data_IF_327046576553
#
_entry.id   IF_327046576553
#
_cell.length_a   1.000
_cell.length_b   1.000
_cell.length_c   1.000
_cell.angle_alpha   90.00
_cell.angle_beta   90.00
_cell.angle_gamma   90.00
#
_symmetry.space_group_name_H-M   'P 1'
#
loop_
_entity.id
_entity.type
_entity.pdbx_description
1 polymer ?
#
# COMPACT_ATOMS: atom_id res chain seq x y z
N UNK A 1 51.96 19.96 14.19
CA UNK A 1 50.53 20.13 13.80
C UNK A 1 49.79 20.17 14.84
N UNK A 2 48.98 21.40 15.21
CA UNK A 2 48.29 21.78 16.19
C UNK A 2 47.15 21.23 17.19
N UNK A 3 47.64 20.29 18.06
CA UNK A 3 46.82 19.48 18.38
C UNK A 3 45.40 19.60 18.92
N UNK A 4 44.92 20.75 19.16
CA UNK A 4 43.61 21.24 18.74
C UNK A 4 42.93 21.74 17.36
N UNK A 5 43.67 21.64 16.62
CA UNK A 5 42.92 21.50 15.06
C UNK A 5 42.67 19.79 14.74
N UNK A 6 43.70 19.38 14.98
CA UNK A 6 43.45 17.74 15.24
C UNK A 6 41.84 17.49 16.23
N UNK A 7 41.96 17.68 17.46
CA UNK A 7 40.56 17.58 18.05
C UNK A 7 39.26 18.21 17.24
N UNK A 8 39.38 19.60 16.76
CA UNK A 8 38.49 19.79 15.61
C UNK A 8 38.32 19.01 14.80
N UNK A 9 39.29 18.43 14.10
CA UNK A 9 39.04 17.39 13.01
C UNK A 9 38.19 16.57 13.63
N UNK A 10 38.13 15.80 14.37
CA UNK A 10 37.84 14.81 14.76
C UNK A 10 36.48 15.05 15.52
N UNK A 11 36.20 15.88 15.89
CA UNK A 11 34.82 16.72 16.78
C UNK A 11 33.73 16.22 15.45
N UNK A 12 34.20 17.31 14.27
CA UNK A 12 33.23 17.30 13.06
C UNK A 12 33.29 16.29 12.20
N UNK A 13 34.61 14.96 12.16
CA UNK A 13 34.18 13.92 11.54
C UNK A 13 32.98 13.04 12.57
N UNK A 14 33.64 13.26 13.82
CA UNK A 14 32.57 12.38 14.70
C UNK A 14 30.89 12.77 14.47
N UNK A 15 30.72 14.04 14.04
CA UNK A 15 29.33 14.49 13.99
C UNK A 15 28.91 14.35 12.88
N UNK A 16 29.58 14.18 11.67
CA UNK A 16 29.08 13.45 10.20
C UNK A 16 29.55 12.06 10.10
N UNK A 17 29.51 11.31 10.83
CA UNK A 17 29.23 9.83 11.09
C UNK A 17 28.06 9.36 12.02
N UNK A 18 27.94 10.78 13.06
CA UNK A 18 26.45 10.56 13.40
C UNK A 18 25.30 11.41 12.04
N UNK A 19 25.53 10.90 10.96
CA UNK A 19 24.62 11.19 9.66
C UNK A 19 22.50 10.92 10.22
N UNK A 20 22.22 11.49 10.66
CA UNK A 20 21.36 11.86 10.65
C UNK A 20 20.39 10.62 9.65
N UNK A 21 20.59 9.25 9.95
CA UNK A 21 19.73 8.53 9.74
C UNK A 21 18.43 8.81 9.81
N UNK A 22 17.33 9.84 8.96
CA UNK A 22 16.34 9.73 8.64
C UNK A 22 15.96 8.38 8.66
N UNK A 23 15.26 8.27 9.97
CA UNK A 23 14.35 7.13 10.38
C UNK A 23 13.33 7.26 9.85
N UNK A 24 13.57 6.45 8.08
CA UNK A 24 11.89 6.32 7.66
C UNK A 24 10.96 5.33 9.08
N UNK A 25 10.51 6.18 9.79
CA UNK A 25 9.25 5.72 10.61
C UNK A 25 8.78 4.86 9.26
N UNK A 26 8.66 3.67 9.32
CA UNK A 26 7.74 2.74 9.03
C UNK A 26 6.34 2.74 9.86
N UNK A 27 5.71 3.24 9.23
CA UNK A 27 4.29 3.81 10.16
C UNK A 27 3.64 2.51 10.08
N UNK A 28 3.76 1.57 11.14
CA UNK A 28 3.10 0.26 11.26
C UNK A 28 1.91 0.84 11.49
N UNK A 29 0.27 0.37 10.81
CA UNK A 29 -0.62 -0.12 11.20
C UNK A 29 -0.97 -0.30 12.47
N UNK A 30 -1.63 0.31 13.54
CA UNK A 30 -1.52 -0.23 14.96
C UNK A 30 -3.27 -1.18 15.02
N UNK A 31 -2.75 -2.41 15.53
CA UNK A 31 -3.90 -3.16 16.12
C UNK A 31 -5.14 -1.88 17.32
N UNK A 32 -6.00 -2.05 16.51
CA UNK A 32 -6.92 -1.20 16.62
C UNK A 32 -7.75 -2.38 17.89
N UNK A 33 -8.93 -2.03 19.12
CA UNK A 33 -9.81 -2.43 19.67
C UNK A 33 -10.83 -1.83 18.75
N UNK A 34 -12.21 -3.17 18.57
CA UNK A 34 -13.30 -2.75 17.91
C UNK A 34 -13.99 -1.89 18.63
N UNK A 35 -14.09 -1.68 19.96
CA UNK A 35 -14.98 -0.51 20.53
C UNK A 35 -14.44 1.04 20.14
N UNK A 36 -13.02 0.76 20.26
CA UNK A 36 -12.17 2.59 19.86
C UNK A 36 -12.46 2.73 18.28
N UNK A 37 -12.91 2.12 17.43
CA UNK A 37 -13.81 1.96 15.99
C UNK A 37 -14.80 3.17 15.94
N UNK A 38 -14.82 4.40 15.18
CA UNK A 38 -15.91 5.21 14.82
C UNK A 38 -17.29 4.25 14.74
N UNK A 39 -18.18 4.28 15.26
CA UNK A 39 -19.49 3.67 14.70
C UNK A 39 -20.05 4.03 13.23
N UNK A 40 -19.74 5.41 12.73
CA UNK A 40 -19.80 5.82 11.34
C UNK A 40 -19.20 4.51 10.24
N UNK A 41 -17.80 4.24 10.72
CA UNK A 41 -16.87 2.90 9.62
C UNK A 41 -17.77 2.37 10.16
N UNK A 42 -17.92 1.32 11.24
CA UNK A 42 -18.39 0.08 11.64
C UNK A 42 -19.54 0.14 10.83
N UNK A 43 -20.31 1.03 10.52
CA UNK A 43 -21.90 1.00 10.06
C UNK A 43 -21.69 0.78 8.51
N UNK A 44 -20.71 1.48 7.93
CA UNK A 44 -20.15 1.59 6.71
C UNK A 44 -19.93 0.11 6.29
N UNK A 45 -18.86 -0.43 7.01
CA UNK A 45 -18.42 -1.52 6.82
C UNK A 45 -19.47 -2.84 6.93
N UNK A 46 -20.64 -2.74 7.48
CA UNK A 46 -21.36 -3.79 8.13
C UNK A 46 -22.03 -4.07 6.66
N UNK A 47 -22.13 -2.34 6.07
CA UNK A 47 -23.19 -2.09 4.66
C UNK A 47 -22.79 -2.82 3.58
N UNK A 48 -21.29 -2.29 3.74
CA UNK A 48 -20.43 -2.86 2.27
C UNK A 48 -20.32 -4.44 2.42
N UNK A 49 -20.00 -4.66 3.39
CA UNK A 49 -19.52 -6.09 3.56
C UNK A 49 -20.11 -7.12 4.63
N UNK A 50 -21.74 -7.21 4.67
CA UNK A 50 -22.34 -7.51 5.46
C UNK A 50 -21.99 -9.56 5.71
N UNK A 51 -21.34 -9.84 4.69
CA UNK A 51 -21.65 -11.27 4.73
C UNK A 51 -19.51 -11.73 5.41
N UNK A 52 -19.13 -10.55 5.24
CA UNK A 52 -17.63 -10.60 5.61
C UNK A 52 -17.45 -11.49 6.76
N UNK A 53 -16.52 -12.23 6.83
CA UNK A 53 -15.74 -12.52 8.52
C UNK A 53 -14.72 -11.34 8.53
N UNK A 54 -14.96 -10.71 9.80
CA UNK A 54 -14.07 -9.86 9.91
C UNK A 54 -13.05 -10.52 10.82
N UNK A 55 -11.64 -10.05 10.43
CA UNK A 55 -10.30 -10.69 10.89
C UNK A 55 -9.52 -9.40 11.62
N UNK A 56 -9.53 -8.00 11.63
CA UNK A 56 -9.05 -7.39 12.65
C UNK A 56 -9.22 -5.74 12.27
N UNK A 57 -9.11 -4.99 13.13
CA UNK A 57 -9.57 -3.66 12.64
C UNK A 57 -7.76 -3.09 13.23
N UNK A 58 -7.48 -1.88 12.63
CA UNK A 58 -5.88 -1.24 12.75
C UNK A 58 -6.10 0.21 12.25
N UNK A 59 -5.44 0.62 12.91
CA UNK A 59 -5.75 2.47 13.12
C UNK A 59 -4.32 2.88 12.83
N UNK A 60 -4.08 4.23 11.98
CA UNK A 60 -3.38 4.65 12.08
C UNK A 60 -3.19 6.38 11.73
N UNK A 61 -2.17 7.19 11.71
CA UNK A 61 -1.95 8.69 11.73
C UNK A 61 -1.60 8.49 9.85
N UNK A 62 -2.33 9.57 8.70
CA UNK A 62 -1.65 9.69 7.95
C UNK A 62 -1.70 11.23 7.42
N UNK A 63 -0.30 11.26 7.51
CA UNK A 63 -0.49 12.81 7.36
C UNK A 63 -0.32 13.88 5.74
N UNK A 64 0.00 12.85 4.78
CA UNK A 64 -0.20 13.39 3.56
C UNK A 64 0.04 12.16 2.69
N UNK A 65 -1.16 12.67 1.64
CA UNK A 65 -0.22 10.78 0.14
C UNK A 65 0.58 11.42 -0.61
N UNK A 66 1.78 10.64 -0.72
CA UNK A 66 2.71 10.90 -1.57
C UNK A 66 1.93 11.13 -3.06
N UNK A 67 2.38 11.68 -3.80
CA UNK A 67 1.92 12.27 -5.41
C UNK A 67 1.13 11.01 -6.41
N UNK A 68 1.22 10.09 -5.93
CA UNK A 68 0.44 9.17 -6.31
C UNK A 68 -1.40 9.12 -6.15
N UNK A 69 -1.46 10.13 -7.09
CA UNK A 69 -2.99 9.73 -7.62
C UNK A 69 -3.55 8.48 -7.55
N UNK A 70 -3.10 7.52 -7.76
CA UNK A 70 -3.21 5.99 -7.76
C UNK A 70 -3.36 5.37 -6.41
N UNK A 71 -4.59 5.36 -5.90
CA UNK A 71 -5.22 4.71 -5.12
C UNK A 71 -4.08 4.07 -4.34
N UNK A 72 -2.49 4.12 -4.27
CA UNK A 72 -1.91 3.26 -3.69
C UNK A 72 -2.04 4.33 -1.83
N UNK A 73 -2.42 2.99 -1.06
CA UNK A 73 -2.60 3.14 0.41
C UNK A 73 -0.89 3.75 1.04
N UNK A 74 -1.01 4.21 2.30
CA UNK A 74 0.67 4.19 2.71
C UNK A 74 1.72 2.97 2.56
N UNK A 75 1.00 2.14 2.36
CA UNK A 75 2.02 0.75 2.05
C UNK A 75 0.82 -0.52 1.71
N UNK A 76 1.46 -0.98 0.63
CA UNK A 76 0.73 -1.86 -0.32
C UNK A 76 1.33 -3.38 0.28
N UNK A 77 0.84 -4.58 -0.23
CA UNK A 77 1.38 -6.21 -0.07
C UNK A 77 2.51 -5.90 -0.25
N UNK A 78 3.07 -5.39 -1.35
CA UNK A 78 3.97 -5.30 -1.64
C UNK A 78 5.43 -4.55 -0.64
N UNK A 79 5.26 -4.05 0.29
CA UNK A 79 6.29 -3.50 1.32
C UNK A 79 6.33 -1.97 0.81
N UNK A 80 5.69 -1.31 -0.31
CA UNK A 80 6.06 0.19 -1.07
C UNK A 80 5.02 0.87 -0.18
N UNK A 81 5.49 1.95 0.22
CA UNK A 81 4.76 2.93 0.75
C UNK A 81 4.88 4.50 0.08
N UNK A 82 3.70 5.07 0.25
CA UNK A 82 3.17 5.66 -0.50
C UNK A 82 3.14 7.18 0.47
N UNK A 83 2.70 6.84 1.66
CA UNK A 83 2.46 8.19 2.60
C UNK A 83 3.54 7.94 3.62
N UNK A 84 3.44 8.82 4.78
CA UNK A 84 4.52 9.18 5.53
C UNK A 84 3.43 9.33 7.19
N UNK A 85 3.62 8.32 7.85
CA UNK A 85 2.35 7.88 9.29
C UNK A 85 3.22 8.25 10.27
N UNK A 86 2.82 8.45 11.63
CA UNK A 86 3.30 8.67 12.30
C UNK A 86 2.40 8.24 13.56
N UNK A 87 3.11 7.04 14.27
CA UNK A 87 2.20 6.43 15.37
C UNK A 87 2.21 6.61 16.55
N UNK A 88 2.25 8.09 16.81
CA UNK A 88 2.29 8.64 18.18
C UNK A 88 1.17 9.87 18.33
N UNK A 89 0.60 10.12 16.63
CA UNK A 89 -0.39 11.07 16.83
C UNK A 89 -1.73 10.12 16.54
N UNK A 90 -2.91 10.58 16.70
CA UNK A 90 -4.39 10.58 16.86
C UNK A 90 -4.43 10.00 15.51
N UNK A 91 -5.66 8.57 15.30
CA UNK A 91 -5.58 8.30 14.30
C UNK A 91 -6.37 8.96 13.08
N UNK A 92 -6.29 9.00 11.95
CA UNK A 92 -7.28 9.77 11.13
C UNK A 92 -7.61 8.93 9.92
N UNK A 93 -7.62 7.80 10.08
CA UNK A 93 -7.49 6.64 9.29
C UNK A 93 -7.77 5.66 9.82
N UNK A 94 -8.62 4.30 9.52
CA UNK A 94 -8.62 3.18 9.85
C UNK A 94 -8.60 2.15 8.89
N UNK A 95 -8.09 1.08 8.96
CA UNK A 95 -7.94 -0.49 8.39
C UNK A 95 -8.83 -1.26 9.20
N UNK A 96 -9.50 -1.85 7.80
CA UNK A 96 -10.23 -3.19 8.22
C UNK A 96 -9.62 -4.55 7.20
N UNK A 97 -9.68 -5.32 8.07
CA UNK A 97 -8.70 -6.84 7.63
C UNK A 97 -10.27 -7.95 7.28
N UNK A 98 -10.43 -8.63 6.12
CA UNK A 98 -11.96 -9.51 7.04
C UNK A 98 -11.65 -10.36 5.11
N UNK A 99 -12.34 -11.45 5.23
CA UNK A 99 -12.51 -12.87 4.36
C UNK A 99 -13.73 -12.77 3.55
N UNK A 100 -13.95 -12.66 2.67
CA UNK A 100 -15.52 -12.68 1.94
C UNK A 100 -15.57 -14.10 1.95
N UNK A 101 -14.56 -14.65 1.00
CA UNK A 101 -14.92 -16.13 0.57
C UNK A 101 -13.26 -16.72 1.25
N UNK A 102 -13.32 -18.03 1.90
CA UNK A 102 -12.28 -19.09 2.02
C UNK A 102 -10.87 -18.76 1.55
N UNK A 103 -9.83 -18.23 2.12
CA UNK A 103 -8.65 -18.38 1.67
C UNK A 103 -8.22 -16.79 1.16
N UNK A 104 -9.33 -15.74 0.90
CA UNK A 104 -9.24 -14.16 0.18
C UNK A 104 -9.11 -13.80 1.48
N UNK A 105 -8.15 -12.53 1.30
CA UNK A 105 -7.84 -11.89 2.33
C UNK A 105 -8.18 -10.43 1.85
N UNK A 106 -9.07 -9.79 2.41
CA UNK A 106 -9.27 -8.49 2.18
C UNK A 106 -9.01 -7.20 3.11
N UNK A 107 -8.54 -6.05 2.48
CA UNK A 107 -8.40 -4.85 3.45
C UNK A 107 -8.99 -3.57 3.18
N UNK A 108 -10.35 -2.72 3.52
CA UNK A 108 -10.40 -2.02 3.34
C UNK A 108 -10.54 -0.68 4.72
N UNK A 109 -10.10 0.47 3.66
CA UNK A 109 -9.16 2.03 4.34
C UNK A 109 -10.39 2.90 4.38
N UNK A 110 -10.90 3.64 5.73
CA UNK A 110 -11.63 4.50 5.71
C UNK A 110 -10.88 5.77 6.82
N UNK A 111 -11.67 6.96 6.48
CA UNK A 111 -10.75 8.02 7.23
C UNK A 111 -11.92 8.17 8.00
N UNK A 112 -11.97 8.59 9.72
CA UNK A 112 -12.31 9.04 10.57
C UNK A 112 -13.80 9.40 10.72
N UNK A 113 -13.82 9.86 9.60
CA UNK A 113 -15.76 10.51 9.05
C UNK A 113 -15.94 9.06 8.44
N UNK A 114 -15.68 8.21 8.04
CA UNK A 114 -16.57 7.13 7.55
C UNK A 114 -16.04 7.00 5.65
N UNK A 115 -15.78 7.87 5.28
CA UNK A 115 -15.19 8.04 4.22
C UNK A 115 -14.30 6.72 3.56
N UNK A 116 -15.09 6.03 2.47
CA UNK A 116 -14.29 4.76 2.22
C UNK A 116 -13.28 4.99 1.10
N UNK A 117 -12.02 4.89 0.92
CA UNK A 117 -10.57 5.11 0.11
C UNK A 117 -10.92 4.30 -0.91
N UNK A 118 -10.89 3.36 -0.53
CA UNK A 118 -10.08 1.47 -1.18
C UNK A 118 -10.48 0.45 -0.67
N UNK A 119 -11.25 -0.73 -1.15
CA UNK A 119 -10.91 -1.94 -0.52
C UNK A 119 -9.67 -2.76 -1.72
N UNK A 120 -9.05 -3.35 -1.29
CA UNK A 120 -8.03 -4.08 -1.78
C UNK A 120 -8.41 -6.06 -1.53
N UNK A 121 -8.24 -6.78 -2.47
CA UNK A 121 -9.14 -8.15 -1.75
C UNK A 121 -7.41 -8.96 -2.59
N UNK A 122 -6.82 -9.80 -2.32
CA UNK A 122 -5.84 -10.59 -2.32
C UNK A 122 -6.57 -11.49 -3.72
N UNK A 123 -5.84 -12.12 -4.53
CA UNK A 123 -6.56 -12.88 -5.81
C UNK A 123 -5.37 -14.13 -6.17
N UNK A 124 -5.70 -15.07 -6.27
CA UNK A 124 -5.28 -16.43 -6.90
C UNK A 124 -4.80 -15.86 -7.97
N UNK A 125 -5.88 -15.19 -9.15
CA UNK A 125 -5.61 -15.82 -10.44
C UNK A 125 -5.81 -14.23 -11.25
N UNK A 126 -5.24 -14.00 -12.54
CA UNK A 126 -5.80 -12.80 -12.97
C UNK A 126 -7.12 -13.11 -14.04
N UNK A 127 -8.08 -12.50 -14.16
CA UNK A 127 -9.14 -12.26 -15.46
C UNK A 127 -8.25 -13.17 -16.90
N UNK A 128 -9.29 -13.75 -17.49
CA UNK A 128 -8.82 -14.18 -18.53
C UNK A 128 -8.30 -12.89 -19.98
N UNK A 129 -9.34 -11.92 -19.66
CA UNK A 129 -9.08 -10.96 -20.42
C UNK A 129 -7.54 -10.13 -19.99
N UNK A 130 -7.13 -10.16 -18.75
CA UNK A 130 -6.08 -9.07 -18.52
C UNK A 130 -4.83 -10.37 -19.12
N UNK A 131 -4.94 -11.25 -18.93
CA UNK A 131 -3.60 -12.43 -19.40
C UNK A 131 -3.79 -12.28 -21.05
N UNK A 132 -4.96 -12.13 -21.92
CA UNK A 132 -4.82 -12.15 -23.05
C UNK A 132 -4.14 -11.06 -23.41
N UNK A 133 -4.81 -9.64 -22.97
CA UNK A 133 -4.18 -8.19 -22.73
C UNK A 133 -2.99 -8.21 -22.96
N UNK A 134 -2.13 -8.99 -21.60
CA UNK A 134 -0.77 -8.84 -21.60
C UNK A 134 -0.21 -9.60 -22.75
N UNK A 135 -0.36 -10.60 -23.56
CA UNK A 135 0.08 -11.01 -24.42
C UNK A 135 0.29 -10.21 -25.54
N UNK A 136 -0.21 -9.01 -25.53
CA UNK A 136 -0.39 -8.21 -26.59
C UNK A 136 0.64 -6.99 -26.42
N UNK A 137 1.20 -7.35 -24.73
CA UNK A 137 2.04 -6.04 -24.56
C UNK A 137 3.60 -6.13 -24.96
N UNK A 138 4.67 -5.72 -24.71
CA UNK A 138 5.93 -5.34 -24.38
C UNK A 138 6.18 -6.23 -23.12
N UNK A 139 5.35 -6.77 -22.34
CA UNK A 139 5.30 -7.04 -21.24
C UNK A 139 4.83 -8.83 -21.08
N UNK A 140 4.59 -9.65 -22.30
CA UNK A 140 4.40 -10.86 -23.37
C UNK A 140 4.96 -11.97 -22.42
N UNK A 141 6.52 -11.81 -22.29
CA UNK A 141 7.40 -12.83 -21.91
C UNK A 141 8.19 -12.17 -20.31
N UNK A 142 7.05 -11.41 -19.40
CA UNK A 142 7.52 -10.88 -17.54
C UNK A 142 7.14 -11.85 -17.16
N UNK A 143 7.26 -12.43 -15.77
CA UNK A 143 7.39 -12.93 -14.91
C UNK A 143 5.96 -12.25 -14.17
N UNK A 144 5.11 -12.59 -14.02
CA UNK A 144 3.57 -11.89 -13.30
C UNK A 144 4.27 -12.61 -11.82
N UNK A 145 3.70 -11.65 -10.78
CA UNK A 145 4.07 -12.01 -9.16
C UNK A 145 2.82 -12.89 -9.16
N UNK A 146 3.40 -13.34 -7.71
CA UNK A 146 2.15 -14.44 -6.69
C UNK A 146 1.40 -13.67 -6.66
N UNK A 147 1.53 -12.48 -5.73
CA UNK A 147 0.95 -11.47 -5.28
C UNK A 147 -0.24 -11.05 -6.07
N UNK A 148 -1.33 -10.63 -6.20
CA UNK A 148 -2.37 -9.82 -7.56
C UNK A 148 -3.19 -9.69 -6.25
N UNK A 149 -3.77 -8.47 -6.67
CA UNK A 149 -5.03 -7.83 -5.99
C UNK A 149 -5.95 -7.59 -6.63
N UNK A 150 -7.62 -7.22 -6.55
CA UNK A 150 -8.20 -6.70 -7.39
C UNK A 150 -8.31 -5.18 -6.42
N UNK A 151 -8.91 -4.32 -6.88
CA UNK A 151 -8.57 -2.92 -6.10
C UNK A 151 -10.69 -2.30 -6.32
N UNK A 152 -11.43 -2.01 -5.54
CA UNK A 152 -12.62 -0.95 -5.44
C UNK A 152 -11.99 -0.04 -5.15
N UNK A 153 -12.49 1.25 -5.52
CA UNK A 153 -12.47 2.62 -4.79
C UNK A 153 -14.02 3.17 -5.58
N UNK A 154 -14.33 4.12 -4.86
CA UNK A 154 -14.75 5.40 -5.23
C UNK A 154 -14.62 6.16 -6.34
N UNK A 155 -13.66 6.34 -6.45
CA UNK A 155 -12.86 7.24 -7.44
C UNK A 155 -12.89 6.30 -9.04
N UNK A 156 -13.25 5.01 -8.81
CA UNK A 156 -12.69 4.52 -9.98
C UNK A 156 -14.43 3.41 -10.71
N UNK A 157 -15.15 3.57 -11.58
CA UNK A 157 -16.09 3.13 -11.55
C UNK A 157 -16.31 1.59 -12.28
N UNK A 158 -14.85 1.08 -12.52
CA UNK A 158 -14.67 -0.41 -12.25
C UNK A 158 -13.60 -1.07 -12.03
N UNK A 159 -13.69 -2.42 -11.62
CA UNK A 159 -12.87 -3.35 -10.86
C UNK A 159 -11.19 -3.36 -11.68
N UNK A 160 -10.28 -2.87 -10.97
CA UNK A 160 -9.11 -2.66 -11.26
C UNK A 160 -8.21 -3.59 -10.97
N UNK A 161 -7.52 -4.41 -11.51
CA UNK A 161 -6.36 -5.79 -11.31
C UNK A 161 -4.61 -4.94 -11.02
N UNK A 162 -4.43 -5.49 -10.25
CA UNK A 162 -2.73 -4.92 -9.74
C UNK A 162 -2.20 -5.98 -9.66
N UNK A 163 -1.16 -6.20 -10.26
CA UNK A 163 0.15 -6.97 -10.11
C UNK A 163 1.20 -6.33 -10.63
N UNK A 164 2.32 -7.01 -10.23
CA UNK A 164 4.07 -6.83 -10.96
C UNK A 164 4.32 -7.84 -11.79
N UNK A 165 4.85 -6.98 -12.87
CA UNK A 165 5.64 -7.94 -13.73
C UNK A 165 6.96 -7.74 -13.71
N UNK A 166 8.33 -8.82 -14.18
CA UNK A 166 9.46 -8.67 -13.23
C UNK A 166 10.05 -9.23 -14.50
N UNK A 167 11.26 -8.87 -15.34
CA UNK A 167 12.48 -9.66 -16.14
C UNK A 167 13.75 -9.47 -15.65
N UNK A 168 14.29 -9.94 -15.23
CA UNK A 168 15.65 -9.89 -14.81
C UNK A 168 15.98 -9.22 -13.17
N UNK A 169 16.25 -7.42 -13.27
CA UNK A 169 16.51 -6.92 -12.31
C UNK A 169 15.31 -5.38 -12.60
N UNK A 170 14.35 -5.81 -13.75
CA UNK A 170 12.98 -4.75 -14.25
C UNK A 170 11.97 -5.28 -13.61
N UNK A 171 11.57 -4.26 -12.65
CA UNK A 171 9.68 -4.83 -12.25
C UNK A 171 9.07 -3.51 -12.42
N UNK A 172 7.92 -3.73 -12.78
CA UNK A 172 6.97 -3.21 -12.95
C UNK A 172 5.50 -3.25 -11.85
N UNK A 173 4.73 -2.49 -12.00
CA UNK A 173 2.98 -2.38 -11.40
C UNK A 173 2.24 -1.98 -13.01
N UNK A 174 1.77 -2.84 -12.79
CA UNK A 174 0.76 -3.13 -13.71
C UNK A 174 -1.03 -2.76 -12.65
N UNK A 175 -2.01 -1.54 -13.53
CA UNK A 175 -3.20 -1.69 -13.39
C UNK A 175 -4.33 -2.24 -14.42
N UNK A 176 -4.83 -3.02 -14.81
CA UNK A 176 -5.62 -2.94 -15.89
C UNK A 176 -7.14 -3.16 -15.06
N UNK A 177 -8.13 -2.79 -16.01
CA UNK A 177 -9.59 -3.24 -15.81
C UNK A 177 -9.61 -4.60 -15.96
N UNK A 178 -11.27 -5.13 -15.47
CA UNK A 178 -11.67 -6.20 -15.72
C UNK A 178 -11.52 -6.62 -17.56
N UNK A 179 -11.49 -6.22 -18.43
CA UNK A 179 -11.62 -6.05 -19.45
C UNK A 179 -10.01 -6.17 -20.34
N UNK A 180 -8.80 -6.16 -19.81
CA UNK A 180 -7.58 -5.76 -19.95
C UNK A 180 -7.15 -4.43 -20.04
N UNK A 181 -7.90 -3.29 -20.30
CA UNK A 181 -7.19 -1.84 -20.75
C UNK A 181 -6.56 -1.76 -19.38
N UNK A 182 -5.30 -1.29 -19.80
CA UNK A 182 -4.09 -0.58 -19.14
C UNK A 182 -4.56 0.93 -18.68
N UNK A 183 -4.81 1.08 -17.64
CA UNK A 183 -5.34 1.70 -16.09
C UNK A 183 -3.72 2.68 -16.06
N UNK A 184 -2.77 2.00 -15.40
CA UNK A 184 -1.50 2.74 -14.82
C UNK A 184 -0.36 1.57 -15.13
N UNK A 185 1.13 2.04 -15.32
CA UNK A 185 2.16 1.62 -15.55
C UNK A 185 3.05 2.06 -14.28
N UNK A 186 3.71 1.70 -13.01
CA UNK A 186 4.47 2.65 -12.14
C UNK A 186 5.68 1.82 -11.96
N UNK A 187 6.58 2.26 -12.65
CA UNK A 187 8.48 2.07 -12.45
C UNK A 187 8.24 1.57 -11.21
N UNK A 188 8.85 0.38 -10.65
CA UNK A 188 9.22 0.47 -9.57
C UNK A 188 10.56 0.39 -9.40
N UNK A 189 11.37 1.28 -8.49
CA UNK A 189 12.97 1.43 -8.23
C UNK A 189 13.47 0.29 -7.58
N UNK A 190 14.52 -0.23 -8.46
CA UNK A 190 15.09 -1.95 -8.02
C UNK A 190 15.10 -1.88 -6.43
N UNK A 191 14.54 -2.34 -5.64
CA UNK A 191 14.83 -1.96 -4.02
C UNK A 191 16.18 -3.36 -4.04
N UNK A 192 17.67 -2.19 -3.78
CA UNK A 192 18.54 -3.16 -3.32
C UNK A 192 18.65 -2.95 -1.73
#
# INVERSE_FOLDING_TARGET
MNLKFLAFFLLVYASSIFGLKAQYVVAQRQPANEKSIPLVIKNIYNEQYPKATLMGWYATHITYWQNDYSSDWYYGWYGQRSVVVYSYQKPNYYEVEFSQYPGELSRALYNIYGYWYETRTQIKGLPLAIMEALKETKYSNWKISLTKEKLESPAWPVEIYRFHVSKGLKSQIMRMDEKGNLIQIKEVADAF
#
